data_IF_708119502039
#
_entry.id   IF_708119502039
#
_cell.length_a   1.000
_cell.length_b   1.000
_cell.length_c   1.000
_cell.angle_alpha   90.00
_cell.angle_beta   90.00
_cell.angle_gamma   90.00
#
_symmetry.space_group_name_H-M   'P 1'
#
loop_
_entity.id
_entity.type
_entity.pdbx_description
1 polymer ?
#
# COMPACT_ATOMS: atom_id res chain seq x y z
N UNK A 1 -5.90 -16.94 -8.62
CA UNK A 1 -7.17 -15.28 -9.39
C UNK A 1 -6.07 -14.77 -9.66
N UNK A 2 -5.93 -14.52 -10.92
CA UNK A 2 -5.10 -12.97 -11.36
C UNK A 2 -5.85 -11.73 -11.22
N UNK A 3 -5.23 -10.49 -10.52
CA UNK A 3 -5.45 -9.33 -10.36
C UNK A 3 -5.21 -8.00 -10.93
N UNK A 4 -5.21 -8.04 -11.77
CA UNK A 4 -4.64 -6.34 -13.07
C UNK A 4 -4.36 -5.56 -11.62
N UNK A 5 -3.33 -4.88 -11.96
CA UNK A 5 -2.97 -3.71 -10.86
C UNK A 5 -2.69 -2.59 -11.88
N UNK A 6 -3.78 -1.51 -12.10
CA UNK A 6 -3.69 -0.37 -13.11
C UNK A 6 -3.17 0.72 -12.64
N UNK A 7 -2.45 1.61 -12.96
CA UNK A 7 -1.55 2.81 -12.60
C UNK A 7 -2.07 4.11 -13.72
N UNK A 8 -1.88 5.36 -13.44
CA UNK A 8 -1.85 6.76 -13.70
C UNK A 8 -0.58 6.79 -14.87
N UNK A 9 -0.17 7.55 -15.81
CA UNK A 9 0.61 8.17 -16.22
C UNK A 9 1.76 9.02 -15.34
N UNK A 10 1.28 9.26 -14.12
CA UNK A 10 2.03 10.02 -12.89
C UNK A 10 2.44 8.65 -11.87
N UNK A 11 1.95 7.33 -12.25
CA UNK A 11 2.36 6.25 -11.85
C UNK A 11 1.77 6.05 -10.12
N UNK A 12 0.42 6.23 -10.24
CA UNK A 12 0.05 6.57 -8.74
C UNK A 12 -1.16 5.34 -8.94
N UNK A 13 -1.26 4.17 -8.19
CA UNK A 13 -2.16 2.73 -8.16
C UNK A 13 -3.76 3.35 -8.54
N UNK A 14 -4.54 3.18 -9.64
CA UNK A 14 -5.63 3.44 -9.81
C UNK A 14 -6.65 2.32 -9.70
N UNK A 15 -6.54 1.24 -9.89
CA UNK A 15 -7.14 0.34 -9.47
C UNK A 15 -6.63 -1.15 -9.41
N UNK A 16 -7.21 -2.07 -8.24
CA UNK A 16 -6.53 -3.25 -8.34
C UNK A 16 -7.45 -4.47 -7.99
N UNK A 17 -7.73 -5.00 -9.18
CA UNK A 17 -8.60 -5.90 -10.13
C UNK A 17 -10.00 -4.86 -10.71
N UNK A 18 -11.18 -4.90 -9.84
CA UNK A 18 -12.23 -4.41 -9.74
C UNK A 18 -12.55 -3.55 -8.82
N UNK A 19 -11.92 -3.34 -8.09
CA UNK A 19 -11.79 -2.42 -6.85
C UNK A 19 -10.67 -0.76 -7.73
N UNK A 20 -11.70 -0.03 -7.67
CA UNK A 20 -11.18 1.70 -7.79
C UNK A 20 -10.45 2.38 -6.51
N UNK A 21 -9.29 3.31 -7.24
CA UNK A 21 -8.82 3.94 -6.18
C UNK A 21 -8.81 5.82 -6.72
N UNK A 22 -9.48 6.36 -5.82
CA UNK A 22 -9.59 7.51 -6.38
C UNK A 22 -8.68 8.53 -5.32
N UNK A 23 -8.46 9.63 -6.32
CA UNK A 23 -7.25 10.20 -5.31
C UNK A 23 -8.25 11.73 -5.17
N UNK A 24 -7.53 13.19 -4.48
CA UNK A 24 -7.54 14.38 -4.58
C UNK A 24 -6.63 14.50 -5.62
N UNK A 25 -7.52 15.36 -6.75
CA UNK A 25 -7.15 16.74 -7.30
C UNK A 25 -5.70 16.72 -7.20
N UNK A 26 -6.01 18.07 -5.84
CA UNK A 26 -5.18 19.34 -5.91
C UNK A 26 -3.89 18.40 -4.76
N UNK A 27 -3.97 17.43 -4.03
CA UNK A 27 -3.00 16.78 -2.99
C UNK A 27 -2.15 15.48 -3.60
N UNK A 28 -2.80 14.88 -4.09
CA UNK A 28 -2.67 13.49 -5.53
C UNK A 28 -2.56 12.44 -4.34
N UNK A 29 -3.24 12.81 -2.92
CA UNK A 29 -3.38 11.71 -1.88
C UNK A 29 -4.48 10.66 -2.41
N UNK A 30 -4.95 9.37 -2.14
CA UNK A 30 -6.05 8.60 -1.81
C UNK A 30 -6.93 9.30 -1.23
N UNK A 31 -8.36 9.25 -1.41
CA UNK A 31 -9.46 9.69 -1.12
C UNK A 31 -10.75 8.45 -0.98
N UNK A 32 -10.46 7.28 -1.74
CA UNK A 32 -11.32 6.46 -1.34
C UNK A 32 -10.27 4.95 -2.03
N UNK A 33 -10.82 3.79 -1.47
CA UNK A 33 -10.46 2.85 -2.41
C UNK A 33 -11.85 2.16 -1.84
N UNK A 34 -12.32 1.18 -3.20
CA UNK A 34 -14.07 0.94 -3.63
C UNK A 34 -15.01 1.87 -3.05
N UNK A 35 -15.45 1.10 -2.19
CA UNK A 35 -16.63 1.34 -1.19
C UNK A 35 -15.75 2.16 0.19
N UNK A 36 -14.55 2.45 0.72
CA UNK A 36 -14.14 2.54 1.68
C UNK A 36 -13.82 4.38 1.09
N UNK A 37 -13.43 5.07 2.41
CA UNK A 37 -13.43 6.67 2.16
C UNK A 37 -12.21 6.50 3.33
N UNK A 38 -10.83 7.16 2.98
CA UNK A 38 -10.00 7.60 3.10
C UNK A 38 -9.91 9.02 3.49
N UNK A 39 -9.60 8.98 4.92
CA UNK A 39 -9.48 10.33 5.77
C UNK A 39 -8.20 10.81 6.30
N UNK A 40 -7.72 11.64 6.19
CA UNK A 40 -6.48 12.23 6.62
C UNK A 40 -6.70 14.05 7.59
N UNK A 41 -6.13 13.60 8.57
CA UNK A 41 -6.32 15.06 9.73
C UNK A 41 -5.58 15.81 9.43
N UNK A 42 -6.50 16.96 9.24
CA UNK A 42 -6.35 18.04 8.48
C UNK A 42 -5.40 18.96 9.42
N UNK A 43 -4.76 18.78 10.43
CA UNK A 43 -3.53 19.84 10.38
C UNK A 43 -2.40 18.84 10.22
N UNK A 44 -1.74 17.64 10.73
CA UNK A 44 -0.65 16.96 10.38
C UNK A 44 -0.31 16.34 9.42
N UNK A 45 -1.86 16.39 7.90
CA UNK A 45 -1.95 15.61 6.97
C UNK A 45 -1.31 14.23 6.85
N UNK A 46 -1.55 13.48 7.89
CA UNK A 46 -1.41 12.00 8.25
C UNK A 46 -2.84 11.10 8.17
N UNK A 47 -2.70 10.17 7.58
CA UNK A 47 -3.82 9.24 7.30
C UNK A 47 -4.17 8.81 8.88
N UNK A 48 -5.91 9.31 9.38
CA UNK A 48 -6.84 8.57 9.94
C UNK A 48 -7.27 7.64 9.99
N UNK A 49 -7.97 7.61 8.87
CA UNK A 49 -9.14 6.44 8.72
C UNK A 49 -8.86 5.99 7.32
N UNK A 50 -9.62 4.56 7.27
CA UNK A 50 -10.03 4.07 6.03
C UNK A 50 -11.03 3.38 5.90
N UNK A 51 -12.36 3.54 5.27
CA UNK A 51 -13.38 3.30 5.89
C UNK A 51 -14.00 3.24 7.33
N UNK A 52 -14.03 2.05 8.04
CA UNK A 52 -14.32 1.74 9.45
C UNK A 52 -13.19 2.06 10.25
N UNK A 53 -12.15 1.73 9.70
CA UNK A 53 -10.63 1.39 10.39
C UNK A 53 -9.85 2.41 10.59
N UNK A 54 -10.09 2.92 12.12
CA UNK A 54 -9.20 4.12 12.44
C UNK A 54 -7.40 3.29 12.16
N UNK A 55 -7.24 4.58 12.16
CA UNK A 55 -5.51 4.32 11.94
C UNK A 55 -4.79 5.02 13.17
N UNK A 56 -3.83 4.29 13.50
CA UNK A 56 -2.98 4.19 14.99
C UNK A 56 -1.34 4.64 14.66
N UNK A 57 -1.64 5.32 15.56
CA UNK A 57 0.36 5.77 15.38
C UNK A 57 0.95 5.62 16.62
N UNK A 58 2.58 5.62 16.51
CA UNK A 58 3.45 5.08 17.62
C UNK A 58 3.59 6.68 18.03
N UNK A 59 3.80 6.66 19.27
CA UNK A 59 4.32 8.39 19.72
C UNK A 59 4.85 8.94 19.49
N UNK A 60 6.05 8.65 18.78
CA UNK A 60 6.95 9.98 18.23
C UNK A 60 7.26 9.46 16.59
N UNK A 61 6.57 8.27 16.24
CA UNK A 61 6.46 7.86 14.72
C UNK A 61 5.45 9.14 13.38
N UNK A 62 6.08 8.73 12.85
CA UNK A 62 5.37 9.13 11.20
C UNK A 62 4.70 8.25 10.67
N UNK A 63 5.09 6.83 11.40
CA UNK A 63 4.76 5.83 10.63
C UNK A 63 3.13 5.34 11.05
N UNK A 64 2.70 4.87 10.28
CA UNK A 64 1.00 4.15 10.94
C UNK A 64 2.01 2.66 11.82
N UNK A 65 1.30 2.63 12.91
CA UNK A 65 1.70 1.03 13.55
C UNK A 65 -0.01 0.00 13.90
N UNK A 66 -0.87 0.84 13.03
CA UNK A 66 -1.88 -0.40 12.87
C UNK A 66 -2.66 0.61 11.96
N UNK A 67 -4.18 -0.06 11.27
CA UNK A 67 -5.34 0.27 10.53
C UNK A 67 -6.41 -0.76 10.80
N UNK A 68 -6.76 -0.15 11.85
CA UNK A 68 -8.09 -1.12 12.77
C UNK A 68 -7.17 -2.58 13.19
N UNK A 69 -7.74 -3.96 13.03
CA UNK A 69 -6.58 -4.76 13.63
C UNK A 69 -5.49 -5.42 12.75
N UNK A 70 -5.16 -4.49 11.74
CA UNK A 70 -3.94 -5.04 10.51
C UNK A 70 -2.67 -3.68 11.22
N UNK A 71 -1.83 -4.49 12.27
CA UNK A 71 -0.64 -4.14 12.25
C UNK A 71 0.42 -4.33 11.86
N UNK A 72 0.95 -2.89 11.96
CA UNK A 72 2.53 -3.16 11.07
C UNK A 72 3.82 -3.50 11.87
N UNK A 73 4.52 -4.39 11.38
CA UNK A 73 5.55 -4.86 11.82
C UNK A 73 6.80 -4.40 11.35
N UNK A 74 7.78 -3.31 11.86
CA UNK A 74 8.88 -2.89 10.84
C UNK A 74 9.84 -2.94 11.01
N UNK A 75 11.06 -3.77 10.26
CA UNK A 75 12.12 -3.97 10.61
C UNK A 75 13.29 -3.23 11.25
N UNK A 76 14.24 -4.18 12.24
CA UNK A 76 14.53 -3.18 13.12
C UNK A 76 15.76 -2.40 12.90
N UNK A 77 16.15 -2.47 11.37
CA UNK A 77 16.67 -1.52 10.75
C UNK A 77 16.90 -0.51 9.43
N UNK A 78 15.30 -0.63 9.06
CA UNK A 78 15.30 -0.38 7.46
C UNK A 78 13.76 0.21 7.65
N UNK A 79 13.67 1.33 6.71
CA UNK A 79 12.05 2.06 6.66
C UNK A 79 11.07 0.69 6.21
N UNK A 80 11.37 -0.12 5.74
CA UNK A 80 10.30 -1.03 5.06
C UNK A 80 9.55 -2.28 5.87
N UNK A 81 8.17 -2.15 6.19
CA UNK A 81 7.48 -3.06 6.42
C UNK A 81 7.73 -4.21 5.78
N UNK A 82 7.42 -4.75 7.42
CA UNK A 82 7.81 -6.25 7.06
C UNK A 82 6.63 -7.50 6.96
N UNK A 83 5.77 -6.94 7.53
CA UNK A 83 4.13 -7.49 8.22
C UNK A 83 3.55 -6.02 7.95
N UNK A 84 1.82 -6.59 7.47
CA UNK A 84 0.53 -6.22 7.71
C UNK A 84 -0.52 -7.09 8.18
N UNK A 85 -0.85 -6.81 9.51
CA UNK A 85 -1.60 -8.06 10.00
C UNK A 85 -0.62 -9.46 9.67
N UNK A 86 -1.87 -10.42 9.42
CA UNK A 86 -1.47 -11.15 9.28
C UNK A 86 -0.26 -11.91 8.04
N UNK A 87 -0.68 -11.22 7.22
CA UNK A 87 0.50 -10.83 5.95
C UNK A 87 1.62 -10.99 6.39
N UNK A 88 3.03 -11.91 6.12
CA UNK A 88 4.37 -10.70 5.82
C UNK A 88 4.42 -10.45 4.32
N UNK A 89 4.96 -9.54 3.91
CA UNK A 89 5.91 -8.88 3.09
C UNK A 89 7.20 -9.72 2.91
N UNK A 90 7.21 -9.56 1.42
CA UNK A 90 8.75 -10.21 0.51
C UNK A 90 9.04 -8.90 0.13
N UNK A 91 10.52 -8.58 -0.30
CA UNK A 91 10.79 -7.40 -1.09
C UNK A 91 11.74 -8.05 -2.01
N UNK A 92 12.20 -7.68 -3.54
CA UNK A 92 13.27 -8.13 -4.06
C UNK A 92 14.15 -7.79 -3.52
N UNK A 93 15.32 -8.58 -3.33
CA UNK A 93 16.56 -8.54 -2.96
C UNK A 93 17.58 -7.12 -3.89
N UNK A 94 17.05 -7.33 -5.53
CA UNK A 94 17.90 -6.22 -6.71
C UNK A 94 17.24 -5.02 -6.93
N UNK A 95 15.68 -5.04 -6.14
CA UNK A 95 15.39 -3.72 -6.51
C UNK A 95 14.47 -3.46 -5.42
N UNK A 96 14.72 -4.01 -4.44
CA UNK A 96 14.01 -3.26 -3.25
C UNK A 96 12.41 -3.12 -3.08
N UNK A 97 11.78 -3.26 -4.32
CA UNK A 97 10.01 -3.52 -4.35
C UNK A 97 9.69 -5.13 -3.83
N UNK A 98 8.37 -4.78 -3.54
CA UNK A 98 7.44 -5.69 -2.80
C UNK A 98 7.32 -6.64 -3.78
N UNK A 99 7.77 -7.82 -3.60
CA UNK A 99 6.74 -8.95 -4.68
C UNK A 99 6.50 -10.10 -3.91
N UNK A 100 5.83 -10.28 -2.28
CA UNK A 100 4.64 -10.87 -1.87
C UNK A 100 3.92 -9.70 -0.83
N UNK A 101 2.34 -9.99 -1.07
CA UNK A 101 1.69 -9.64 0.57
C UNK A 101 0.86 -10.68 1.41
N UNK A 102 1.54 -11.59 2.14
CA UNK A 102 0.81 -12.98 2.29
C UNK A 102 0.83 -13.59 1.56
N UNK A 103 -0.05 -14.25 1.19
CA UNK A 103 -0.35 -15.13 -0.04
C UNK A 103 -0.64 -14.80 -1.76
N UNK A 104 -0.14 -13.34 -1.72
CA UNK A 104 -0.55 -12.53 -2.77
C UNK A 104 1.11 -12.31 -3.82
N UNK A 105 1.43 -12.89 -4.42
CA UNK A 105 2.99 -12.67 -5.79
C UNK A 105 2.29 -11.38 -6.22
N UNK A 106 2.98 -10.30 -6.17
CA UNK A 106 3.38 -9.43 -6.87
C UNK A 106 4.16 -9.16 -7.89
N UNK A 107 3.69 -8.63 -9.21
CA UNK A 107 4.34 -8.94 -10.43
C UNK A 107 4.53 -7.62 -11.33
N UNK A 108 5.89 -7.29 -11.79
CA UNK A 108 5.91 -6.14 -12.19
C UNK A 108 6.54 -6.48 -13.79
N UNK A 109 6.30 -5.53 -14.63
CA UNK A 109 6.82 -5.78 -16.13
C UNK A 109 7.96 -5.45 -16.14
N UNK A 110 9.03 -6.38 -16.95
CA UNK A 110 10.21 -6.65 -17.39
C UNK A 110 10.87 -5.51 -17.71
N UNK A 111 10.41 -4.05 -17.97
CA UNK A 111 11.20 -2.95 -17.80
C UNK A 111 10.40 -1.81 -17.34
N UNK A 112 9.60 -2.48 -16.00
CA UNK A 112 8.85 -0.85 -15.51
C UNK A 112 8.90 -1.48 -13.75
N UNK A 113 8.90 -0.05 -13.06
CA UNK A 113 8.99 -0.03 -11.92
C UNK A 113 7.57 -0.09 -10.94
N UNK A 114 6.70 -0.28 -11.62
CA UNK A 114 5.59 -0.04 -11.08
C UNK A 114 4.24 -1.48 -11.17
N UNK A 115 3.91 -2.30 -10.17
CA UNK A 115 3.40 -3.38 -9.99
C UNK A 115 2.33 -3.39 -11.26
N UNK A 116 1.97 -4.99 -11.82
CA UNK A 116 1.26 -4.79 -12.87
C UNK A 116 -0.02 -5.56 -12.68
N UNK A 117 0.58 -7.01 -11.91
CA UNK A 117 -0.40 -7.60 -11.82
C UNK A 117 0.20 -8.54 -10.40
N UNK A 118 -1.27 -8.65 -9.32
CA UNK A 118 -0.90 -9.39 -8.24
C UNK A 118 -1.73 -10.76 -8.46
N UNK A 119 -1.57 -11.82 -7.86
CA UNK A 119 -2.01 -13.23 -8.29
C UNK A 119 -1.61 -13.74 -6.61
N UNK A 120 -3.26 -14.51 -6.37
CA UNK A 120 -3.63 -15.67 -4.97
C UNK A 120 -3.60 -16.70 -5.38
N UNK A 121 -2.59 -17.64 -4.95
CA UNK A 121 -2.97 -19.00 -5.43
C UNK A 121 -4.51 -19.42 -4.61
N UNK A 122 -4.71 -20.22 -5.47
CA UNK A 122 -6.25 -21.02 -4.53
C UNK A 122 -7.64 -20.85 -5.40
N UNK A 123 -8.61 -21.64 -5.22
CA UNK A 123 -9.98 -21.49 -6.42
C UNK A 123 -10.82 -19.84 -5.97
N UNK A 124 -10.55 -19.56 -5.06
CA UNK A 124 -10.68 -18.15 -4.56
C UNK A 124 -11.24 -17.22 -5.91
N UNK A 125 -12.08 -16.81 -5.91
CA UNK A 125 -12.88 -15.77 -6.86
C UNK A 125 -12.40 -14.33 -6.78
N UNK A 126 -12.57 -14.35 -5.61
CA UNK A 126 -12.80 -12.94 -5.03
C UNK A 126 -11.33 -12.59 -4.22
N UNK A 127 -10.89 -10.84 -3.99
CA UNK A 127 -9.72 -11.05 -3.21
C UNK A 127 -10.69 -10.73 -2.35
N UNK A 128 -10.13 -11.15 -0.92
CA UNK A 128 -10.42 -11.18 0.27
C UNK A 128 -9.98 -9.48 0.42
N UNK A 129 -11.56 -8.48 1.27
CA UNK A 129 -11.15 -7.54 1.66
C UNK A 129 -10.14 -6.78 3.16
N UNK A 130 -9.86 -7.67 3.29
CA UNK A 130 -8.71 -7.50 4.46
C UNK A 130 -7.27 -8.03 3.79
N UNK A 131 -7.65 -8.69 2.91
CA UNK A 131 -5.91 -8.76 1.36
C UNK A 131 -6.06 -7.84 1.01
N UNK A 132 -7.00 -7.00 0.17
CA UNK A 132 -7.11 -5.97 -0.88
C UNK A 132 -6.56 -4.84 0.19
N UNK A 133 -7.04 -4.72 1.27
CA UNK A 133 -6.54 -3.34 2.31
C UNK A 133 -4.80 -3.50 2.68
N UNK A 134 -4.61 -4.82 2.36
CA UNK A 134 -2.94 -4.90 2.91
C UNK A 134 -2.51 -4.85 1.92
N UNK A 135 -2.89 -5.33 0.37
CA UNK A 135 -2.29 -4.88 -0.56
C UNK A 135 -2.02 -3.48 -0.82
N UNK A 136 -3.37 -2.65 -0.92
CA UNK A 136 -2.66 -0.86 -1.01
C UNK A 136 -2.23 -0.56 0.02
N UNK A 137 -2.36 -0.86 1.28
CA UNK A 137 -1.28 -0.65 2.15
C UNK A 137 0.47 -0.53 1.50
N UNK A 138 0.13 -1.75 1.08
CA UNK A 138 1.89 -2.26 0.92
C UNK A 138 2.45 -1.31 -0.45
N UNK A 139 1.13 -1.11 -1.27
CA UNK A 139 2.00 -0.61 -2.53
C UNK A 139 2.22 0.62 -2.09
N UNK A 140 0.97 1.28 -0.92
CA UNK A 140 1.01 2.86 -1.16
C UNK A 140 2.26 3.42 -0.15
N UNK A 141 2.73 2.57 0.56
CA UNK A 141 3.56 3.08 1.51
C UNK A 141 5.28 3.03 1.04
N UNK A 142 5.28 1.94 -0.08
CA UNK A 142 6.29 1.46 -0.74
C UNK A 142 6.48 2.93 -1.53
N UNK A 143 5.61 3.48 -2.16
CA UNK A 143 5.60 4.80 -2.94
C UNK A 143 5.80 6.07 -1.87
N UNK A 144 5.37 6.50 -1.09
CA UNK A 144 5.81 7.05 -0.16
C UNK A 144 6.87 7.21 0.55
N UNK A 145 7.89 6.00 0.76
CA UNK A 145 8.89 5.70 1.01
C UNK A 145 10.33 6.24 -0.25
N UNK A 146 9.70 5.81 -0.84
CA UNK A 146 10.58 6.23 -2.48
C UNK A 146 10.73 7.52 -2.80
N UNK A 147 9.67 8.98 -2.68
CA UNK A 147 9.00 9.97 -2.54
C UNK A 147 9.75 10.38 -1.35
N UNK A 148 9.49 9.88 -0.42
CA UNK A 148 9.96 10.51 0.96
C UNK A 148 11.74 10.80 1.03
N UNK A 149 12.15 9.22 0.76
CA UNK A 149 13.48 9.32 0.15
C UNK A 149 14.09 10.28 -1.17
N UNK A 150 13.84 10.08 -1.73
CA UNK A 150 14.44 11.22 -3.07
C UNK A 150 14.30 12.84 -2.63
N UNK A 151 12.75 12.92 -1.67
CA UNK A 151 13.20 13.95 -0.63
C UNK A 151 14.26 14.51 -0.28
N UNK A 152 14.52 13.32 1.15
CA UNK A 152 15.51 13.71 2.03
C UNK A 152 17.11 14.11 1.15
N UNK A 153 17.38 13.09 0.04
CA UNK A 153 18.44 13.19 -0.84
C UNK A 153 18.67 14.69 -1.73
N UNK A 154 17.67 15.11 -2.13
CA UNK A 154 17.44 16.26 -2.71
C UNK A 154 17.27 17.57 -2.66
N UNK A 155 16.46 17.82 -0.86
CA UNK A 155 16.48 19.01 -0.04
C UNK A 155 17.18 19.74 0.65
#
# INVERSE_FOLDING_TARGET
MDIKLQHDALGSLRRIGDTEVAYRKLSGKPRRLGGWEIEYDRLSGRLKRIGHREVRYGGHGSRPRAVGELEFDYGGSGPSVRRIGPYPLRYSKAAGVVQRVGPLEVRYPRLGVLPNRASLEGEDRELPDELLLALFLALYLEAEEDVGFLEELFG
#
